data_IF_096175405573
#
_entry.id   IF_096175405573
#
_cell.length_a   1.000
_cell.length_b   1.000
_cell.length_c   1.000
_cell.angle_alpha   90.00
_cell.angle_beta   90.00
_cell.angle_gamma   90.00
#
_symmetry.space_group_name_H-M   'P 1'
#
loop_
_entity.id
_entity.type
_entity.pdbx_description
1 polymer ?
#
# COMPACT_ATOMS: atom_id res chain seq x y z
N UNK A 1 48.69 15.11 -17.70
CA UNK A 1 49.11 13.57 -18.54
C UNK A 1 48.28 12.83 -18.04
N UNK A 2 48.46 12.52 -16.64
CA UNK A 2 47.56 11.62 -15.91
C UNK A 2 45.73 11.76 -15.96
N UNK A 3 45.71 12.78 -16.27
CA UNK A 3 44.13 12.86 -16.63
C UNK A 3 43.33 12.54 -17.92
N UNK A 4 44.44 12.70 -18.76
CA UNK A 4 44.33 12.30 -20.31
C UNK A 4 44.22 10.39 -20.52
N UNK A 5 44.75 9.72 -19.53
CA UNK A 5 45.02 8.23 -19.67
C UNK A 5 43.58 8.15 -18.81
N UNK A 6 42.98 8.70 -18.35
CA UNK A 6 41.87 7.91 -17.66
C UNK A 6 40.23 8.16 -18.39
N UNK A 7 40.84 9.61 -19.59
CA UNK A 7 40.06 9.57 -20.45
C UNK A 7 39.67 8.78 -21.79
N UNK A 8 41.06 7.88 -21.82
CA UNK A 8 40.57 7.69 -22.80
C UNK A 8 40.44 5.71 -22.66
N UNK A 9 40.23 5.74 -21.49
CA UNK A 9 40.41 3.93 -20.92
C UNK A 9 38.93 3.34 -21.13
N UNK A 10 39.03 2.18 -21.78
CA UNK A 10 37.78 1.55 -22.20
C UNK A 10 36.70 1.50 -21.34
N UNK A 11 36.87 1.40 -19.90
CA UNK A 11 36.19 1.85 -19.31
C UNK A 11 35.34 2.67 -19.15
N UNK A 12 36.07 3.65 -19.36
CA UNK A 12 35.37 5.48 -18.52
C UNK A 12 34.50 5.46 -20.28
N UNK A 13 34.85 4.76 -21.56
CA UNK A 13 33.96 5.07 -22.58
C UNK A 13 32.91 4.36 -22.29
N UNK A 14 32.97 3.11 -21.62
CA UNK A 14 31.91 2.11 -21.29
C UNK A 14 30.99 3.12 -20.50
N UNK A 15 31.51 3.29 -19.56
CA UNK A 15 30.72 4.49 -18.31
C UNK A 15 30.02 5.91 -19.24
N UNK A 16 30.44 6.28 -20.22
CA UNK A 16 29.91 7.47 -20.90
C UNK A 16 28.92 6.99 -21.87
N UNK A 17 29.16 6.04 -22.60
CA UNK A 17 28.05 5.14 -23.24
C UNK A 17 26.98 4.44 -22.61
N UNK A 18 27.10 4.02 -21.30
CA UNK A 18 26.06 4.03 -20.35
C UNK A 18 25.55 5.24 -20.04
N UNK A 19 26.37 6.32 -19.59
CA UNK A 19 25.59 7.33 -19.29
C UNK A 19 24.77 8.21 -20.43
N UNK A 20 25.39 8.14 -22.13
CA UNK A 20 24.58 8.89 -22.81
C UNK A 20 23.40 7.71 -23.22
N UNK A 21 23.66 6.71 -23.19
CA UNK A 21 22.04 5.50 -22.87
C UNK A 21 21.35 6.12 -22.25
N UNK A 22 21.76 6.27 -20.89
CA UNK A 22 20.65 6.51 -19.78
C UNK A 22 20.46 8.56 -20.28
N UNK A 23 20.94 9.82 -20.63
CA UNK A 23 20.76 10.51 -21.47
C UNK A 23 20.06 10.71 -22.59
N UNK A 24 19.89 9.44 -23.35
CA UNK A 24 19.22 9.27 -24.37
C UNK A 24 17.82 8.50 -24.29
N UNK A 25 17.44 8.39 -22.77
CA UNK A 25 15.92 8.19 -22.41
C UNK A 25 15.21 9.30 -23.09
N UNK A 26 14.38 8.99 -23.13
CA UNK A 26 13.31 9.57 -24.07
C UNK A 26 13.43 10.98 -23.82
N UNK A 27 14.19 12.57 -24.59
CA UNK A 27 13.39 13.37 -24.13
C UNK A 27 12.01 13.58 -24.74
N UNK A 28 11.43 14.69 -23.60
CA UNK A 28 10.28 15.44 -23.54
C UNK A 28 9.24 14.81 -24.84
N UNK A 29 8.84 13.52 -23.54
CA UNK A 29 7.08 13.91 -23.50
C UNK A 29 6.96 14.89 -22.37
N UNK A 30 6.04 15.99 -22.13
CA UNK A 30 6.20 16.45 -20.94
C UNK A 30 4.25 15.67 -21.10
N UNK A 31 4.80 14.69 -20.46
CA UNK A 31 3.84 13.57 -19.89
C UNK A 31 3.19 14.66 -19.12
N UNK A 32 2.33 14.87 -19.18
CA UNK A 32 1.23 15.56 -17.75
C UNK A 32 1.56 14.96 -16.74
N UNK A 33 1.77 14.75 -15.75
CA UNK A 33 2.09 13.80 -14.53
C UNK A 33 0.76 13.78 -13.84
N UNK A 34 0.38 12.64 -13.58
CA UNK A 34 -0.76 11.54 -12.89
C UNK A 34 -0.63 12.43 -11.28
N UNK A 35 -1.64 12.94 -10.82
CA UNK A 35 -1.96 12.98 -9.89
C UNK A 35 -2.51 11.53 -8.69
N UNK A 36 -1.59 11.57 -7.82
CA UNK A 36 -2.08 10.66 -6.38
C UNK A 36 -1.87 11.70 -5.47
N UNK A 37 -2.75 11.29 -4.71
CA UNK A 37 -2.78 11.91 -3.25
C UNK A 37 -2.97 10.89 -1.98
N UNK A 38 -2.16 11.14 -1.10
CA UNK A 38 -2.28 10.22 0.36
C UNK A 38 -1.84 11.18 1.37
N UNK A 39 -2.68 10.55 2.48
CA UNK A 39 -2.90 11.44 3.34
C UNK A 39 -2.27 10.90 4.91
N UNK A 40 -1.82 11.28 5.45
CA UNK A 40 -1.23 10.55 6.56
C UNK A 40 -0.58 11.16 7.93
N UNK A 41 -0.29 11.02 9.00
CA UNK A 41 0.63 11.72 9.98
C UNK A 41 2.07 10.57 10.04
N UNK A 42 3.69 11.13 10.52
CA UNK A 42 4.49 10.72 10.27
C UNK A 42 4.54 8.83 11.06
N UNK A 43 3.45 8.47 12.41
CA UNK A 43 3.65 7.26 12.26
C UNK A 43 2.96 5.96 11.55
N UNK A 44 2.61 6.84 9.92
CA UNK A 44 2.66 5.86 9.23
C UNK A 44 3.50 5.83 7.88
N UNK A 45 4.61 6.47 8.30
CA UNK A 45 5.52 6.68 7.50
C UNK A 45 5.98 5.82 6.54
N UNK A 46 6.32 4.05 7.24
CA UNK A 46 6.82 3.02 6.65
C UNK A 46 5.09 2.43 5.51
N UNK A 47 3.94 2.73 5.97
CA UNK A 47 2.63 2.33 5.28
C UNK A 47 2.69 3.07 3.73
N UNK A 48 2.88 4.89 4.05
CA UNK A 48 3.40 6.07 2.81
C UNK A 48 4.00 5.13 1.67
N UNK A 49 5.30 4.83 2.29
CA UNK A 49 6.52 4.05 1.80
C UNK A 49 6.03 3.16 0.81
N UNK A 50 5.34 1.94 1.78
CA UNK A 50 5.00 1.01 0.82
C UNK A 50 4.29 1.11 -0.09
N UNK A 51 3.15 1.64 0.19
CA UNK A 51 2.25 2.70 -1.18
C UNK A 51 2.74 3.00 -1.89
N UNK A 52 3.61 3.93 -2.15
CA UNK A 52 4.45 4.62 -3.04
C UNK A 52 5.25 3.70 -3.95
N UNK A 53 5.94 2.41 -3.27
CA UNK A 53 6.68 1.32 -4.09
C UNK A 53 5.52 0.78 -4.96
N UNK A 54 4.10 0.54 -4.67
CA UNK A 54 3.73 -0.29 -5.04
C UNK A 54 3.35 0.64 -6.44
N UNK A 55 3.24 1.94 -6.12
CA UNK A 55 2.45 2.33 -7.24
C UNK A 55 3.60 3.08 -8.40
N UNK A 56 4.88 2.81 -7.71
CA UNK A 56 5.70 3.52 -9.12
C UNK A 56 6.30 1.90 -9.67
N UNK A 57 5.70 0.93 -8.74
CA UNK A 57 6.56 -0.52 -9.35
C UNK A 57 5.74 -0.49 -10.95
N UNK A 58 4.47 0.25 -11.09
CA UNK A 58 3.74 -0.60 -11.82
C UNK A 58 3.19 1.16 -12.66
N UNK A 59 3.46 2.02 -12.51
CA UNK A 59 3.63 3.27 -12.96
C UNK A 59 4.65 4.64 -13.35
N UNK A 60 4.37 5.08 -13.42
CA UNK A 60 5.94 6.41 -14.16
C UNK A 60 4.83 7.67 -14.02
N UNK A 61 5.72 8.81 -14.19
CA UNK A 61 5.57 10.20 -14.24
C UNK A 61 4.07 10.52 -13.63
N UNK A 62 4.17 10.15 -11.86
CA UNK A 62 3.45 10.32 -10.82
C UNK A 62 3.36 11.18 -10.08
N UNK A 63 2.90 12.52 -10.29
CA UNK A 63 3.00 13.25 -9.13
C UNK A 63 2.41 12.90 -7.96
N UNK A 64 3.00 12.64 -6.45
CA UNK A 64 2.57 12.13 -5.17
C UNK A 64 2.09 13.33 -4.29
N UNK A 65 0.76 13.65 -3.63
CA UNK A 65 0.82 15.08 -2.79
C UNK A 65 0.75 14.54 -1.43
N UNK A 66 1.51 14.32 -0.74
CA UNK A 66 0.77 14.10 1.07
C UNK A 66 0.81 15.28 1.41
N UNK A 67 -0.33 14.97 2.01
CA UNK A 67 -1.38 15.99 2.73
C UNK A 67 -0.82 15.39 4.32
N UNK A 68 -0.10 16.03 5.09
CA UNK A 68 0.05 15.77 6.28
C UNK A 68 0.63 17.64 7.10
N UNK A 69 0.99 17.12 8.64
CA UNK A 69 1.15 17.83 9.51
C UNK A 69 2.51 17.94 10.00
N UNK A 70 3.05 16.59 9.92
CA UNK A 70 4.29 16.21 10.57
C UNK A 70 5.40 15.78 10.17
N UNK A 71 5.29 15.79 8.80
CA UNK A 71 6.56 14.56 8.16
C UNK A 71 7.69 16.08 7.56
N UNK A 72 9.05 15.63 7.77
CA UNK A 72 10.21 16.52 7.74
C UNK A 72 10.39 16.55 6.29
N UNK A 73 10.98 17.94 6.08
CA UNK A 73 11.49 18.37 4.89
C UNK A 73 12.89 17.28 3.92
N UNK A 74 13.15 16.63 4.89
CA UNK A 74 14.49 15.51 4.93
C UNK A 74 14.13 14.57 3.97
N UNK A 75 12.85 14.16 4.68
CA UNK A 75 11.83 13.14 4.26
C UNK A 75 11.91 13.52 3.02
N UNK A 76 10.97 14.20 2.55
CA UNK A 76 10.59 14.39 1.40
C UNK A 76 11.48 14.55 0.19
N UNK A 77 12.90 15.50 0.40
CA UNK A 77 14.06 15.47 0.15
C UNK A 77 14.70 13.97 -0.30
N UNK A 78 14.78 13.01 0.71
CA UNK A 78 15.49 11.48 0.73
C UNK A 78 14.06 11.35 -0.89
N UNK A 79 13.29 10.84 -0.52
CA UNK A 79 12.37 10.30 -1.00
C UNK A 79 12.07 10.73 -2.41
N UNK A 80 12.14 12.06 -2.80
CA UNK A 80 12.23 12.37 -4.49
C UNK A 80 13.46 11.99 -4.69
N UNK A 81 14.91 11.79 -4.26
CA UNK A 81 15.90 11.05 -5.00
C UNK A 81 15.51 9.78 -5.77
N UNK A 82 14.77 8.59 -4.88
CA UNK A 82 14.48 8.20 -5.37
C UNK A 82 13.62 7.69 -6.57
N UNK A 83 12.53 8.96 -6.36
CA UNK A 83 11.38 8.72 -7.32
C UNK A 83 11.50 9.39 -8.47
N UNK A 84 13.16 10.24 -8.64
CA UNK A 84 13.29 10.90 -9.72
C UNK A 84 13.44 9.67 -11.27
N UNK A 85 13.92 8.41 -10.67
CA UNK A 85 14.91 7.27 -11.58
C UNK A 85 13.55 7.01 -12.44
N UNK A 86 11.33 7.14 -11.71
CA UNK A 86 10.43 6.70 -12.06
C UNK A 86 10.17 8.03 -12.73
N UNK A 87 10.74 9.44 -13.12
CA UNK A 87 10.21 10.47 -13.48
C UNK A 87 9.32 11.33 -12.31
N UNK A 88 8.87 10.39 -11.06
CA UNK A 88 7.82 10.84 -10.20
C UNK A 88 8.72 11.59 -9.37
N UNK A 89 7.43 12.40 -8.63
CA UNK A 89 8.08 12.98 -7.50
C UNK A 89 6.67 13.05 -5.78
N UNK A 90 7.25 13.60 -5.39
CA UNK A 90 6.31 14.31 -3.56
C UNK A 90 6.54 15.32 -3.58
N UNK A 91 4.96 16.01 -3.05
CA UNK A 91 5.29 17.38 -2.68
C UNK A 91 4.56 17.09 -1.39
N UNK A 92 5.13 17.88 -0.55
CA UNK A 92 4.86 18.16 1.26
C UNK A 92 3.55 19.29 0.77
N UNK A 93 2.41 18.41 1.72
CA UNK A 93 1.34 19.31 0.97
C UNK A 93 1.02 19.58 2.86
N UNK A 94 1.43 20.27 3.44
CA UNK A 94 1.92 20.50 4.87
C UNK A 94 0.14 21.27 5.44
N UNK A 95 -0.28 21.16 6.70
CA UNK A 95 -1.44 21.19 6.70
C UNK A 95 -1.50 21.90 7.90
N UNK A 96 -2.21 22.81 8.83
CA UNK A 96 -2.31 22.69 10.09
C UNK A 96 -3.55 22.17 10.64
N UNK A 97 -3.28 21.01 11.42
CA UNK A 97 -3.77 20.33 11.85
C UNK A 97 -5.36 20.03 13.13
N UNK A 98 -4.64 21.34 13.48
CA UNK A 98 -5.46 22.01 14.89
C UNK A 98 -6.59 21.84 15.14
N UNK A 99 -7.63 22.27 14.31
CA UNK A 99 -9.25 22.49 13.98
C UNK A 99 -10.02 20.84 13.63
N UNK A 100 -8.67 20.38 13.25
CA UNK A 100 -9.15 18.75 12.42
C UNK A 100 -8.94 18.10 14.17
N UNK A 101 -8.02 18.33 14.64
CA UNK A 101 -7.72 17.48 15.83
C UNK A 101 -8.62 17.39 17.26
N UNK A 102 -9.53 18.38 17.56
CA UNK A 102 -10.43 18.64 18.35
C UNK A 102 -11.94 18.15 17.96
N UNK A 103 -11.95 17.46 16.96
CA UNK A 103 -13.12 16.35 16.84
C UNK A 103 -12.15 14.94 16.95
N UNK A 104 -12.84 14.89 18.30
CA UNK A 104 -13.15 13.87 19.46
C UNK A 104 -14.19 12.38 18.43
N UNK A 105 -13.02 11.46 17.60
CA UNK A 105 -13.37 10.33 17.08
C UNK A 105 -12.35 9.04 17.43
N UNK A 106 -13.16 7.95 17.62
CA UNK A 106 -11.93 6.96 17.55
C UNK A 106 -11.22 6.36 16.61
N UNK A 107 -11.40 7.14 15.19
CA UNK A 107 -10.36 7.08 14.32
C UNK A 107 -9.27 8.64 13.96
N UNK A 108 -7.93 7.88 13.61
CA UNK A 108 -6.78 8.99 13.63
C UNK A 108 -7.17 10.10 12.72
N UNK A 109 -6.98 11.33 13.73
CA UNK A 109 -7.40 12.58 12.31
C UNK A 109 -6.70 12.72 11.20
N UNK A 110 -6.14 11.87 10.99
CA UNK A 110 -5.38 12.07 9.45
C UNK A 110 -6.39 12.09 8.52
N UNK A 111 -7.03 10.89 9.37
CA UNK A 111 -8.62 10.57 7.98
C UNK A 111 -9.33 11.18 7.27
N UNK A 112 -9.17 12.67 8.07
CA UNK A 112 -10.18 14.08 7.55
C UNK A 112 -8.54 14.64 6.88
N UNK A 113 -7.43 14.49 6.62
CA UNK A 113 -6.54 15.34 5.90
C UNK A 113 -7.04 15.11 4.29
N UNK A 114 -7.49 14.17 3.81
CA UNK A 114 -8.25 13.96 3.05
C UNK A 114 -8.96 15.31 2.23
N UNK A 115 -9.95 16.13 3.42
CA UNK A 115 -10.75 16.97 2.75
C UNK A 115 -10.16 18.04 1.84
N UNK A 116 -8.80 18.64 2.25
CA UNK A 116 -7.76 19.31 1.58
C UNK A 116 -7.35 19.32 0.39
N UNK A 117 -7.87 17.70 -0.41
CA UNK A 117 -7.20 17.43 -1.51
C UNK A 117 -7.40 18.68 -2.74
N UNK A 118 -8.28 19.34 -2.83
CA UNK A 118 -8.38 20.65 -4.13
C UNK A 118 -7.41 21.77 -3.45
N UNK A 119 -7.13 22.14 -2.06
CA UNK A 119 -6.33 22.87 -2.19
C UNK A 119 -4.67 22.69 -2.61
N UNK A 120 -4.59 21.64 -2.97
CA UNK A 120 -2.84 21.47 -2.95
C UNK A 120 -2.89 20.77 -4.76
N UNK A 121 -3.86 19.96 -5.30
CA UNK A 121 -3.81 19.61 -6.20
C UNK A 121 -4.17 20.39 -7.23
N UNK A 122 -2.82 20.41 -7.99
CA UNK A 122 -3.08 21.02 -9.47
C UNK A 122 -4.10 20.40 -11.11
N UNK A 123 -3.58 19.41 -10.83
CA UNK A 123 -4.27 18.40 -12.14
C UNK A 123 -5.97 18.76 -11.74
N UNK A 124 -6.55 18.55 -13.22
CA UNK A 124 -7.92 18.05 -12.75
C UNK A 124 -8.65 17.00 -12.57
N UNK A 125 -8.19 16.30 -12.44
CA UNK A 125 -8.24 14.81 -11.77
C UNK A 125 -7.38 14.01 -10.45
N UNK A 126 -7.77 13.52 -9.73
CA UNK A 126 -6.49 13.38 -8.52
C UNK A 126 -6.95 11.67 -8.04
N UNK A 127 -6.20 10.64 -7.95
CA UNK A 127 -7.04 9.53 -7.21
C UNK A 127 -5.94 9.83 -5.75
N UNK A 128 -7.34 9.31 -4.69
CA UNK A 128 -6.87 9.49 -3.78
C UNK A 128 -6.95 8.06 -2.67
N UNK A 129 -5.65 7.92 -2.30
CA UNK A 129 -5.70 6.26 -1.53
C UNK A 129 -5.18 6.76 0.17
N UNK A 130 -5.51 5.48 0.42
CA UNK A 130 -5.27 5.49 2.32
C UNK A 130 -3.86 4.97 2.41
N UNK A 131 -3.26 5.52 3.05
CA UNK A 131 -1.93 4.59 3.04
C UNK A 131 -1.51 3.27 3.61
N UNK A 132 -2.69 2.89 4.01
CA UNK A 132 -2.98 1.12 4.10
C UNK A 132 -3.13 0.43 2.94
N UNK A 133 -3.00 0.84 1.92
CA UNK A 133 -3.18 0.61 0.61
C UNK A 133 -2.22 -0.12 -0.47
N UNK A 134 -1.60 -0.85 -1.34
CA UNK A 134 -0.87 -1.40 -2.16
C UNK A 134 -1.78 -1.80 -3.67
N UNK A 135 -1.08 -1.28 -4.23
CA UNK A 135 -1.32 -1.64 -5.96
C UNK A 135 -1.02 -2.73 -6.47
N UNK A 136 -1.82 -3.35 -7.06
CA UNK A 136 -0.92 -4.46 -7.90
C UNK A 136 -0.69 -4.55 -9.03
N UNK A 137 -1.64 -3.88 -10.03
CA UNK A 137 -1.39 -3.40 -11.36
C UNK A 137 -1.99 -1.69 -11.85
N UNK A 138 -2.13 -1.83 -13.04
CA UNK A 138 -2.62 -0.65 -13.52
C UNK A 138 -3.75 -0.02 -13.17
N UNK A 139 -3.53 1.18 -13.22
CA UNK A 139 -5.02 2.36 -12.42
C UNK A 139 -4.93 3.28 -14.01
N UNK A 140 -4.13 3.11 -15.50
CA UNK A 140 -4.33 4.14 -16.04
C UNK A 140 -5.58 4.64 -16.90
N UNK A 141 -6.29 3.62 -16.67
CA UNK A 141 -8.15 3.55 -16.78
C UNK A 141 -8.61 4.90 -16.18
N UNK A 142 -8.59 4.98 -14.87
CA UNK A 142 -8.85 5.67 -14.01
C UNK A 142 -8.21 7.20 -13.76
N UNK A 143 -7.03 7.29 -14.56
CA UNK A 143 -6.62 8.64 -14.81
C UNK A 143 -7.36 9.69 -15.54
N UNK A 144 -8.08 8.90 -16.52
CA UNK A 144 -8.69 9.70 -17.92
C UNK A 144 -10.28 9.04 -17.72
N UNK A 145 -11.02 8.49 -16.64
CA UNK A 145 -12.15 8.40 -16.20
C UNK A 145 -12.90 9.46 -16.35
N UNK A 146 -13.79 9.13 -17.45
CA UNK A 146 -15.17 10.37 -17.22
C UNK A 146 -15.82 10.14 -15.95
N UNK A 147 -15.98 11.20 -15.22
CA UNK A 147 -16.97 11.13 -14.33
C UNK A 147 -18.32 11.32 -14.33
N UNK A 148 -18.50 12.06 -15.38
CA UNK A 148 -20.17 12.09 -16.14
C UNK A 148 -20.71 13.46 -14.92
N UNK A 149 -19.87 14.44 -15.02
CA UNK A 149 -20.22 15.82 -13.86
C UNK A 149 -20.25 15.44 -12.63
N UNK A 150 -19.96 13.91 -12.16
CA UNK A 150 -20.11 14.01 -10.46
C UNK A 150 -18.68 14.15 -10.15
N UNK A 151 -18.67 14.68 -8.50
CA UNK A 151 -17.91 14.81 -8.12
C UNK A 151 -16.44 13.87 -7.44
N UNK A 152 -16.98 12.55 -7.84
CA UNK A 152 -15.90 11.62 -7.60
C UNK A 152 -16.06 9.92 -8.02
N UNK A 153 -15.48 9.58 -7.87
CA UNK A 153 -15.73 8.11 -8.30
C UNK A 153 -15.14 7.37 -7.04
N UNK A 154 -15.87 5.97 -6.64
CA UNK A 154 -15.49 5.31 -5.62
C UNK A 154 -15.98 3.82 -5.70
N UNK A 155 -15.54 2.99 -4.66
CA UNK A 155 -16.44 1.72 -4.73
C UNK A 155 -17.12 1.55 -3.82
N UNK A 156 -18.04 1.30 -4.27
CA UNK A 156 -19.06 0.25 -2.92
C UNK A 156 -18.50 0.27 -1.56
N UNK A 157 -19.24 0.19 -0.23
CA UNK A 157 -18.64 -0.62 1.03
C UNK A 157 -19.84 -1.32 1.18
N UNK A 158 -19.29 -2.82 0.90
CA UNK A 158 -19.99 -3.52 1.29
C UNK A 158 -19.92 -4.19 2.63
N UNK A 159 -19.54 -3.84 3.28
CA UNK A 159 -19.14 -3.82 4.59
C UNK A 159 -20.15 -3.38 5.51
N UNK A 160 -21.03 -1.86 5.00
CA UNK A 160 -22.50 -1.72 5.72
C UNK A 160 -23.26 -2.25 4.79
N UNK A 161 -23.19 -3.51 5.46
CA UNK A 161 -24.82 -4.16 4.90
C UNK A 161 -26.40 -3.70 5.68
N UNK A 162 -27.36 -3.68 5.10
CA UNK A 162 -29.02 -3.01 5.80
C UNK A 162 -29.87 -3.00 4.70
N UNK A 163 -30.61 -3.46 4.44
CA UNK A 163 -31.81 -4.25 3.29
C UNK A 163 -32.48 -2.55 2.91
N UNK A 164 -32.34 -1.53 4.14
CA UNK A 164 -32.94 -0.14 3.53
C UNK A 164 -31.64 0.95 3.62
N UNK A 165 -30.84 0.76 3.73
CA UNK A 165 -29.40 1.99 3.07
C UNK A 165 -29.04 2.34 2.07
N UNK A 166 -29.38 3.31 1.59
CA UNK A 166 -28.64 4.00 0.59
C UNK A 166 -27.42 3.67 0.51
N UNK A 167 -26.70 3.61 -0.88
CA UNK A 167 -25.64 2.68 -0.91
C UNK A 167 -24.21 3.59 -0.52
N UNK A 168 -23.30 3.18 0.00
CA UNK A 168 -22.56 4.11 0.81
C UNK A 168 -21.03 3.99 -0.28
N UNK A 169 -19.99 4.26 -0.43
CA UNK A 169 -18.75 4.32 -0.66
C UNK A 169 -17.63 3.73 0.38
N UNK A 170 -16.69 3.19 0.22
CA UNK A 170 -15.50 3.45 0.66
C UNK A 170 -14.86 4.82 0.37
N UNK A 171 -14.39 5.65 1.16
CA UNK A 171 -13.99 6.81 1.15
C UNK A 171 -12.19 6.85 1.50
N UNK A 172 -11.76 5.43 1.49
CA UNK A 172 -9.99 5.19 1.47
C UNK A 172 -9.53 5.32 -0.53
N UNK A 173 -10.48 4.61 -1.27
CA UNK A 173 -9.88 5.01 -2.48
C UNK A 173 -10.72 6.01 -2.97
N UNK A 174 -10.51 6.92 -3.81
CA UNK A 174 -11.81 7.72 -4.63
C UNK A 174 -10.70 8.43 -6.12
N UNK A 175 -11.56 8.24 -6.78
CA UNK A 175 -11.11 9.05 -8.16
C UNK A 175 -12.21 10.92 -8.29
N UNK A 176 -11.07 11.52 -7.91
CA UNK A 176 -11.69 13.26 -7.59
C UNK A 176 -11.84 14.01 -9.14
N UNK A 177 -12.76 14.59 -9.30
CA UNK A 177 -12.41 16.12 -9.55
C UNK A 177 -12.42 17.12 -8.73
N UNK A 178 -11.18 17.74 -9.39
CA UNK A 178 -10.33 18.67 -7.92
C UNK A 178 -11.07 19.96 -8.56
N UNK A 179 -11.80 20.11 -9.79
CA UNK A 179 -12.05 21.53 -10.21
C UNK A 179 -13.53 21.51 -9.69
N UNK A 180 -13.86 20.24 -9.88
CA UNK A 180 -15.54 20.36 -8.70
C UNK A 180 -15.89 20.86 -7.31
N UNK A 181 -14.19 19.97 -7.02
CA UNK A 181 -13.95 20.17 -5.39
C UNK A 181 -13.63 22.16 -5.14
N UNK A 182 -12.56 22.39 -5.78
CA UNK A 182 -12.60 23.65 -5.56
C UNK A 182 -13.69 24.61 -6.05
N UNK A 183 -14.74 24.54 -7.17
CA UNK A 183 -15.48 25.40 -7.54
C UNK A 183 -16.62 25.44 -6.11
N UNK A 184 -16.54 23.87 -5.84
CA UNK A 184 -17.93 24.37 -4.70
C UNK A 184 -17.14 24.17 -3.61
N UNK A 185 -16.10 24.58 -3.22
CA UNK A 185 -15.54 24.97 -1.56
C UNK A 185 -15.71 23.49 -0.88
N UNK A 186 -14.94 22.59 -1.33
CA UNK A 186 -15.95 21.32 -0.87
C UNK A 186 -14.90 21.07 0.39
N UNK A 187 -14.06 21.64 0.72
CA UNK A 187 -13.26 21.25 2.13
C UNK A 187 -13.88 21.91 3.31
N UNK A 188 -14.27 23.47 3.08
CA UNK A 188 -15.00 24.09 3.50
C UNK A 188 -16.59 23.44 4.30
N UNK A 189 -17.21 22.65 3.40
CA UNK A 189 -18.07 22.56 3.33
C UNK A 189 -18.39 20.86 3.92
N UNK A 190 -17.35 20.02 3.70
CA UNK A 190 -17.06 19.07 4.37
C UNK A 190 -16.47 18.91 5.97
N UNK A 191 -15.50 20.70 6.31
CA UNK A 191 -15.37 20.74 7.73
C UNK A 191 -16.83 21.14 8.45
N UNK A 192 -17.74 21.69 7.75
CA UNK A 192 -18.47 22.28 8.96
C UNK A 192 -20.04 21.44 8.89
N UNK A 193 -20.06 20.35 7.79
CA UNK A 193 -20.74 19.49 8.39
C UNK A 193 -20.21 18.19 9.12
N UNK A 194 -18.64 18.01 9.19
CA UNK A 194 -18.20 17.26 10.56
C UNK A 194 -18.02 18.00 11.76
N UNK A 195 -18.34 19.25 11.71
CA UNK A 195 -18.57 20.21 13.35
C UNK A 195 -19.73 19.66 13.64
N UNK A 196 -21.08 19.59 13.15
CA UNK A 196 -21.82 19.54 13.28
C UNK A 196 -22.34 18.03 13.70
N UNK A 197 -21.61 17.32 13.03
CA UNK A 197 -21.80 15.52 12.68
C UNK A 197 -21.17 14.82 13.19
N UNK A 198 -19.87 15.02 13.53
CA UNK A 198 -18.87 14.06 13.88
C UNK A 198 -18.89 13.07 15.17
N UNK A 199 -19.49 13.46 15.90
CA UNK A 199 -19.90 12.26 16.97
C UNK A 199 -21.57 12.40 17.07
N UNK A 200 -22.32 12.29 16.19
CA UNK A 200 -23.45 11.28 15.88
C UNK A 200 -23.61 10.19 14.21
N UNK A 201 -22.08 10.48 13.73
CA UNK A 201 -21.81 9.30 12.68
C UNK A 201 -21.58 7.96 13.02
N UNK A 202 -21.42 6.70 12.50
CA UNK A 202 -20.82 5.88 12.69
C UNK A 202 -19.31 5.44 12.28
N UNK A 203 -18.96 5.88 11.39
CA UNK A 203 -17.72 5.84 10.29
C UNK A 203 -17.00 6.99 10.44
N UNK A 204 -16.79 7.97 11.22
CA UNK A 204 -16.21 9.43 11.28
C UNK A 204 -16.11 10.25 10.05
N UNK A 205 -15.36 10.52 8.98
CA UNK A 205 -15.18 10.86 7.49
C UNK A 205 -15.95 10.43 6.85
N UNK A 206 -15.74 9.09 6.92
CA UNK A 206 -16.15 8.32 5.71
C UNK A 206 -18.03 8.62 5.21
N UNK A 207 -18.70 8.53 6.79
CA UNK A 207 -20.00 9.01 7.12
C UNK A 207 -20.34 10.27 6.26
N UNK A 208 -19.29 11.26 6.89
CA UNK A 208 -19.65 12.67 6.73
C UNK A 208 -19.69 13.02 4.69
N UNK A 209 -18.55 11.90 4.21
CA UNK A 209 -18.28 12.10 2.92
C UNK A 209 -19.51 11.76 2.24
N UNK A 210 -20.29 10.35 2.48
CA UNK A 210 -21.30 9.63 1.82
C UNK A 210 -22.55 10.58 2.39
N UNK A 211 -22.73 11.48 3.40
CA UNK A 211 -23.89 12.66 3.37
C UNK A 211 -23.73 13.75 2.59
N UNK A 212 -22.83 14.38 2.37
CA UNK A 212 -22.52 15.14 1.96
C UNK A 212 -22.50 14.82 -0.10
N UNK A 213 -21.97 13.70 -0.21
CA UNK A 213 -21.76 13.20 -1.82
C UNK A 213 -23.33 12.47 -2.12
N UNK A 214 -24.10 12.45 -0.91
CA UNK A 214 -25.31 11.34 -1.53
C UNK A 214 -25.48 11.35 -2.68
N UNK A 215 -25.67 10.09 -3.55
CA UNK A 215 -26.05 9.73 -4.87
C UNK A 215 -25.74 10.56 -5.50
N UNK A 216 -24.21 11.43 -5.19
CA UNK A 216 -23.82 12.25 -6.44
C UNK A 216 -22.24 11.74 -6.54
N UNK A 217 -21.79 10.49 -6.88
CA UNK A 217 -20.90 9.68 -7.27
C UNK A 217 -20.80 8.38 -8.13
N UNK A 218 -20.01 8.43 -8.84
CA UNK A 218 -20.14 6.69 -9.58
C UNK A 218 -19.30 5.78 -9.20
N UNK A 219 -20.00 4.46 -9.93
CA UNK A 219 -19.66 3.59 -9.06
C UNK A 219 -17.93 3.18 -9.66
N UNK A 220 -17.22 2.30 -8.90
CA UNK A 220 -16.08 2.17 -9.42
C UNK A 220 -16.12 0.38 -9.52
N UNK A 221 -15.38 -0.43 -10.21
CA UNK A 221 -15.67 -1.57 -10.10
C UNK A 221 -14.58 -2.31 -8.85
N UNK A 222 -15.15 -3.03 -8.08
CA UNK A 222 -14.74 -3.80 -6.67
C UNK A 222 -13.29 -4.10 -6.52
N UNK A 223 -12.82 -4.59 -7.55
CA UNK A 223 -10.92 -4.55 -7.84
C UNK A 223 -10.34 -3.17 -7.91
N UNK A 224 -11.03 -2.27 -7.56
CA UNK A 224 -10.08 -0.91 -7.39
C UNK A 224 -9.78 -0.14 -6.38
N UNK A 225 -10.52 -0.94 -5.04
CA UNK A 225 -10.29 -0.79 -3.62
C UNK A 225 -11.20 -2.21 -3.18
N UNK A 226 -10.51 -3.15 -2.92
CA UNK A 226 -10.72 -4.61 -2.71
C UNK A 226 -10.31 -4.45 -0.85
N UNK A 227 -11.01 -4.32 -0.56
CA UNK A 227 -11.51 -4.24 1.21
C UNK A 227 -10.69 -5.83 1.72
N UNK A 228 -9.73 -6.02 2.21
CA UNK A 228 -9.08 -7.14 2.43
C UNK A 228 -9.73 -7.22 4.25
N UNK A 229 -10.69 -8.49 4.29
CA UNK A 229 -11.16 -8.86 5.64
C UNK A 229 -10.92 -10.39 5.69
N UNK A 230 -11.26 -10.70 6.77
CA UNK A 230 -11.25 -11.84 7.35
C UNK A 230 -12.18 -12.46 6.20
N UNK A 231 -13.45 -12.41 5.26
CA UNK A 231 -14.12 -13.06 4.51
C UNK A 231 -13.22 -13.44 3.09
N UNK A 232 -11.80 -12.41 2.92
CA UNK A 232 -11.57 -12.38 2.00
C UNK A 232 -10.01 -14.03 1.90
N UNK A 233 -10.26 -14.96 2.84
CA UNK A 233 -9.61 -15.89 2.56
C UNK A 233 -10.63 -17.27 1.77
N UNK A 234 -11.80 -16.74 1.34
CA UNK A 234 -12.73 -17.70 1.21
C UNK A 234 -13.05 -17.57 -0.23
N UNK A 235 -12.25 -17.31 -1.68
CA UNK A 235 -12.54 -17.63 -2.80
C UNK A 235 -12.98 -16.87 -3.55
N UNK A 236 -12.51 -15.20 -3.82
CA UNK A 236 -13.00 -14.41 -4.76
C UNK A 236 -12.40 -14.78 -5.89
N UNK A 237 -13.23 -15.04 -6.75
CA UNK A 237 -12.73 -14.86 -8.19
C UNK A 237 -12.59 -13.73 -8.70
N UNK A 238 -11.17 -13.37 -9.40
CA UNK A 238 -11.01 -12.06 -10.07
C UNK A 238 -11.64 -12.07 -11.49
N UNK A 239 -11.98 -11.11 -12.43
CA UNK A 239 -12.52 -10.90 -13.79
C UNK A 239 -11.25 -10.83 -14.16
N UNK A 240 -11.17 -11.70 -15.47
CA UNK A 240 -9.52 -11.76 -16.12
C UNK A 240 -8.52 -12.32 -15.55
N UNK A 241 -9.18 -13.07 -15.16
CA UNK A 241 -7.90 -14.26 -14.83
C UNK A 241 -6.45 -13.53 -14.12
N UNK A 242 -6.63 -12.34 -13.56
CA UNK A 242 -5.43 -11.52 -13.01
C UNK A 242 -5.42 -12.58 -11.06
N UNK A 243 -4.40 -12.36 -11.05
CA UNK A 243 -4.39 -13.29 -9.61
C UNK A 243 -4.33 -12.32 -8.17
N UNK A 244 -4.62 -11.02 -8.87
CA UNK A 244 -4.82 -9.92 -7.54
C UNK A 244 -5.90 -8.96 -8.08
N UNK A 245 -6.43 -8.60 -6.52
CA UNK A 245 -7.34 -7.08 -7.07
C UNK A 245 -6.53 -5.99 -7.77
N UNK A 246 -6.80 -5.25 -8.37
CA UNK A 246 -5.77 -3.95 -8.80
C UNK A 246 -5.44 -2.91 -7.55
N UNK A 247 -6.11 -2.82 -6.37
CA UNK A 247 -5.74 -2.43 -5.30
C UNK A 247 -6.35 -2.93 -4.17
N UNK A 248 -5.62 -3.21 -3.12
CA UNK A 248 -5.78 -4.29 -1.79
C UNK A 248 -5.79 -3.19 -0.64
N UNK A 249 -6.98 -2.89 0.10
CA UNK A 249 -7.15 -2.23 0.88
C UNK A 249 -6.98 -2.87 2.25
N UNK A 250 -6.45 -2.16 3.08
CA UNK A 250 -6.19 -3.33 4.46
C UNK A 250 -6.90 -3.08 5.80
N UNK A 251 -8.07 -3.12 5.27
CA UNK A 251 -9.25 -1.82 6.45
C UNK A 251 -9.34 -2.44 7.71
N UNK A 252 -9.19 -3.89 7.86
CA UNK A 252 -9.35 -4.59 9.05
C UNK A 252 -8.16 -3.80 10.17
N UNK A 253 -8.50 -4.27 11.55
CA UNK A 253 -7.62 -4.10 12.73
C UNK A 253 -6.03 -4.87 12.58
N UNK A 254 -6.46 -5.88 11.67
CA UNK A 254 -5.31 -6.35 11.42
C UNK A 254 -4.57 -6.31 10.50
N UNK A 255 -3.82 -5.60 10.67
CA UNK A 255 -3.07 -4.69 9.50
C UNK A 255 -1.56 -6.07 8.97
N UNK A 256 -1.16 -6.14 7.26
CA UNK A 256 -0.41 -7.07 7.29
C UNK A 256 1.04 -6.60 7.73
N UNK A 257 1.40 -5.62 8.48
CA UNK A 257 2.67 -5.37 8.97
C UNK A 257 2.47 -5.31 10.78
N UNK A 258 1.81 -6.03 11.14
CA UNK A 258 1.37 -6.49 12.62
C UNK A 258 2.04 -7.65 12.95
N UNK A 259 2.75 -8.06 13.83
CA UNK A 259 3.45 -9.29 14.11
C UNK A 259 2.36 -10.24 14.68
N UNK A 260 2.01 -11.56 13.88
CA UNK A 260 0.99 -12.51 14.11
C UNK A 260 -0.69 -12.31 13.55
N UNK A 261 -0.26 -10.93 12.30
CA UNK A 261 -2.13 -11.31 11.75
C UNK A 261 -1.67 -12.03 10.82
N UNK A 262 -2.45 -12.64 10.92
CA UNK A 262 -3.34 -13.77 9.95
C UNK A 262 -4.18 -13.17 8.97
N UNK A 263 -3.66 -12.78 8.09
CA UNK A 263 -4.34 -11.83 7.33
C UNK A 263 -4.42 -12.34 5.66
N UNK A 264 -5.19 -12.07 4.69
CA UNK A 264 -5.32 -12.10 3.82
C UNK A 264 -3.87 -11.61 2.51
N UNK A 265 -3.81 -12.07 1.89
CA UNK A 265 -2.32 -11.10 0.56
C UNK A 265 -1.53 -9.83 1.84
N UNK A 266 -1.53 -10.47 2.91
CA UNK A 266 0.08 -10.46 3.59
C UNK A 266 0.93 -10.45 3.16
N UNK A 267 1.56 -11.41 2.36
CA UNK A 267 3.04 -11.48 1.33
C UNK A 267 2.98 -10.39 0.31
N UNK A 268 1.74 -9.97 -0.22
CA UNK A 268 1.67 -8.63 -1.37
C UNK A 268 2.45 -7.41 -0.58
N UNK A 269 2.17 -6.93 0.29
CA UNK A 269 2.21 -5.70 1.71
C UNK A 269 3.56 -6.33 1.50
N UNK A 270 4.29 -7.56 2.21
CA UNK A 270 5.90 -7.72 2.54
C UNK A 270 6.89 -7.57 1.19
N UNK A 271 6.02 -7.92 0.16
CA UNK A 271 6.79 -7.80 -1.46
C UNK A 271 7.20 -6.38 -1.14
N UNK A 272 6.41 -5.47 -1.53
CA UNK A 272 6.38 -4.13 -1.85
C UNK A 272 7.58 -3.26 -0.24
N UNK A 273 7.10 -3.83 0.53
CA UNK A 273 7.72 -3.12 1.62
C UNK A 273 9.08 -3.73 1.77
N UNK A 274 9.18 -4.62 1.55
CA UNK A 274 10.79 -4.98 2.29
C UNK A 274 11.56 -4.85 0.93
N UNK A 275 11.55 -4.73 -0.36
CA UNK A 275 11.87 -4.10 -1.47
C UNK A 275 12.54 -2.79 -1.23
N UNK A 276 14.14 -2.82 -1.39
CA UNK A 276 14.70 -1.67 -1.81
C UNK A 276 14.48 -0.82 -2.87
N UNK A 277 14.90 0.48 -3.49
CA UNK A 277 14.60 1.36 -4.07
C UNK A 277 15.17 0.74 -5.51
N UNK A 278 16.73 0.24 -5.18
CA UNK A 278 17.26 -0.32 -6.63
C UNK A 278 16.07 -1.51 -7.03
N UNK A 279 15.63 -2.27 -6.09
CA UNK A 279 14.96 -3.61 -6.55
C UNK A 279 13.64 -2.96 -6.96
N UNK A 280 13.06 -1.71 -6.34
CA UNK A 280 11.75 -1.62 -7.26
C UNK A 280 12.41 -0.77 -8.54
N UNK A 281 13.40 -0.31 -8.85
CA UNK A 281 13.49 0.08 -10.10
C UNK A 281 14.35 -0.83 -10.98
N UNK A 282 14.66 -2.14 -10.76
CA UNK A 282 15.15 -3.31 -11.44
C UNK A 282 13.80 -3.94 -11.62
N UNK A 283 12.81 -4.09 -10.95
CA UNK A 283 12.06 -5.26 -11.27
C UNK A 283 10.57 -4.89 -11.31
N UNK A 284 10.49 -3.08 -11.36
CA UNK A 284 9.13 -2.17 -11.96
C UNK A 284 8.77 -2.98 -13.02
N UNK A 285 7.61 -3.08 -13.46
CA UNK A 285 6.74 -4.11 -14.28
C UNK A 285 5.51 -3.20 -14.49
N UNK A 286 5.22 -3.43 -16.05
CA UNK A 286 3.92 -2.40 -16.36
C UNK A 286 2.46 -3.74 -16.15
N UNK A 287 2.76 -4.81 -15.88
CA UNK A 287 2.11 -5.71 -15.59
C UNK A 287 1.83 -5.78 -14.35
N UNK A 288 0.21 -6.26 -14.46
CA UNK A 288 -0.31 -6.65 -13.04
C UNK A 288 0.71 -7.72 -12.20
N UNK A 289 0.62 -7.30 -10.59
CA UNK A 289 1.48 -8.71 -10.23
C UNK A 289 0.77 -9.67 -10.14
N UNK A 290 2.08 -10.72 -10.11
CA UNK A 290 1.41 -11.89 -10.37
C UNK A 290 2.11 -13.09 -9.23
N UNK A 291 1.95 -14.63 -8.39
CA UNK A 291 1.84 -15.43 -7.63
C UNK A 291 3.26 -15.38 -8.11
N UNK A 292 3.85 -15.58 -9.33
CA UNK A 292 5.31 -15.90 -9.89
C UNK A 292 6.17 -14.81 -9.28
N UNK A 293 5.77 -13.70 -9.28
CA UNK A 293 6.67 -12.37 -8.57
C UNK A 293 6.65 -12.46 -7.17
N UNK A 294 5.28 -12.63 -6.46
CA UNK A 294 6.03 -13.26 -4.91
C UNK A 294 6.44 -14.70 -4.54
N UNK A 295 6.51 -15.19 -5.41
CA UNK A 295 6.63 -16.96 -5.21
C UNK A 295 7.27 -17.32 -6.24
N UNK A 296 8.62 -17.18 -6.25
CA UNK A 296 9.31 -17.01 -7.42
C UNK A 296 9.54 -19.16 -7.38
N UNK A 297 9.33 -19.55 -9.07
CA UNK A 297 9.95 -20.93 -8.69
C UNK A 297 11.39 -21.44 -8.36
N UNK A 298 11.40 -21.91 -7.46
CA UNK A 298 12.80 -22.45 -6.88
C UNK A 298 12.63 -22.32 -5.31
N UNK A 299 12.19 -21.11 -4.91
CA UNK A 299 12.22 -20.66 -3.26
C UNK A 299 11.06 -21.84 -2.61
N UNK A 300 11.90 -22.16 -1.27
CA UNK A 300 11.26 -22.83 -0.29
C UNK A 300 10.18 -22.14 0.00
N UNK A 301 9.15 -23.04 0.33
CA UNK A 301 8.03 -21.92 1.27
C UNK A 301 8.27 -21.88 2.48
N UNK A 302 8.04 -21.03 3.65
CA UNK A 302 8.47 -21.01 4.56
C UNK A 302 7.27 -21.47 5.93
N UNK A 303 6.66 -22.16 6.36
CA UNK A 303 5.75 -22.36 7.35
C UNK A 303 6.34 -21.98 8.83
N UNK A 304 5.89 -20.62 9.37
CA UNK A 304 5.63 -20.54 10.90
C UNK A 304 4.73 -21.42 11.62
N UNK A 305 5.52 -22.09 12.63
CA UNK A 305 4.14 -22.29 13.92
C UNK A 305 4.74 -21.64 15.01
N UNK A 306 3.98 -21.06 15.58
CA UNK A 306 4.23 -20.54 17.14
C UNK A 306 3.11 -20.96 18.01
N UNK A 307 3.47 -21.69 19.38
CA UNK A 307 2.94 -22.82 20.12
C UNK A 307 3.22 -22.10 21.39
N UNK A 308 2.40 -22.43 22.14
CA UNK A 308 2.63 -22.36 23.43
C UNK A 308 2.41 -23.86 24.18
N UNK A 309 2.31 -24.89 23.45
CA UNK A 309 2.06 -26.17 24.07
C UNK A 309 3.45 -26.78 23.61
N UNK A 310 3.17 -28.07 24.28
CA UNK A 310 4.24 -29.10 24.31
C UNK A 310 4.15 -30.26 23.35
N UNK A 311 2.59 -30.11 22.33
CA UNK A 311 2.87 -31.10 21.21
C UNK A 311 2.11 -30.77 20.29
N UNK A 312 2.25 -30.67 19.20
CA UNK A 312 1.08 -30.52 18.37
C UNK A 312 0.84 -31.76 17.47
N UNK A 313 -0.42 -32.13 17.37
CA UNK A 313 -0.88 -33.16 16.52
C UNK A 313 -0.80 -33.12 15.01
N UNK A 314 -0.70 -34.37 14.46
CA UNK A 314 0.17 -34.64 12.87
C UNK A 314 1.23 -33.17 12.60
N UNK A 315 1.92 -32.91 13.59
CA UNK A 315 2.96 -31.75 12.69
C UNK A 315 3.81 -33.07 12.06
N UNK A 316 4.02 -33.82 12.76
CA UNK A 316 4.88 -34.62 12.27
C UNK A 316 4.89 -35.41 10.68
N UNK A 317 3.51 -35.34 10.40
CA UNK A 317 2.91 -35.84 9.42
C UNK A 317 3.15 -35.30 8.16
N UNK A 318 2.56 -33.48 8.78
CA UNK A 318 2.75 -32.31 7.66
C UNK A 318 4.24 -32.57 7.35
N UNK A 319 5.04 -31.98 8.21
CA UNK A 319 6.27 -32.31 7.83
C UNK A 319 7.01 -32.70 7.11
N UNK A 320 6.73 -34.46 7.08
CA UNK A 320 7.22 -35.40 6.33
C UNK A 320 6.39 -35.55 4.75
N UNK A 321 4.96 -34.75 4.58
CA UNK A 321 4.39 -34.70 3.52
C UNK A 321 4.75 -33.74 2.78
N UNK A 322 5.23 -32.36 3.39
CA UNK A 322 5.61 -31.54 3.10
C UNK A 322 7.20 -30.87 3.02
N UNK A 323 8.04 -32.00 2.21
CA UNK A 323 9.62 -32.04 2.28
C UNK A 323 10.08 -30.80 1.56
N UNK A 324 9.14 -29.78 0.79
CA UNK A 324 9.83 -29.04 0.13
C UNK A 324 9.54 -27.19 0.76
N UNK A 325 8.83 -27.54 1.66
CA UNK A 325 8.33 -26.25 2.83
C UNK A 325 9.44 -26.50 4.17
N UNK A 326 9.48 -25.01 4.41
CA UNK A 326 11.35 -24.84 5.43
C UNK A 326 10.17 -24.76 6.56
N UNK A 327 9.78 -25.38 7.52
CA UNK A 327 9.16 -25.27 9.17
C UNK A 327 10.30 -24.57 10.12
N UNK A 328 9.46 -23.30 10.47
CA UNK A 328 10.27 -22.84 11.58
C UNK A 328 9.13 -22.54 12.43
N UNK A 329 9.94 -23.70 13.71
CA UNK A 329 8.57 -23.76 15.20
C UNK A 329 9.05 -22.95 15.85
N UNK A 330 8.57 -22.00 16.55
CA UNK A 330 8.44 -21.11 17.52
C UNK A 330 7.56 -21.50 19.08
N UNK A 331 8.52 -21.95 20.28
CA UNK A 331 7.90 -22.19 21.13
C UNK A 331 8.04 -20.81 22.41
N UNK A 332 6.90 -20.74 22.80
CA UNK A 332 7.10 -19.58 23.89
C UNK A 332 8.05 -20.37 25.52
N UNK A 333 7.63 -21.41 25.45
CA UNK A 333 8.01 -21.86 26.56
C UNK A 333 9.76 -23.11 25.90
N UNK A 334 10.45 -23.67 27.24
CA UNK A 334 11.11 -24.51 26.56
C UNK A 334 10.78 -25.73 25.81
N UNK A 335 11.74 -26.17 24.79
CA UNK A 335 11.50 -26.86 23.78
C UNK A 335 11.40 -28.52 24.86
N UNK A 336 10.12 -28.71 24.45
CA UNK A 336 9.81 -30.45 24.99
C UNK A 336 10.77 -31.37 23.97
N UNK A 337 11.29 -32.59 24.94
CA UNK A 337 11.79 -33.71 24.30
C UNK A 337 11.26 -34.19 22.99
N UNK A 338 9.62 -33.92 22.49
CA UNK A 338 9.13 -33.71 21.61
C UNK A 338 9.45 -32.93 20.32
N UNK A 339 9.30 -32.14 20.51
CA UNK A 339 9.71 -30.71 19.93
C UNK A 339 10.88 -30.37 19.25
N UNK A 340 12.11 -31.16 20.28
CA UNK A 340 12.80 -31.37 19.57
C UNK A 340 13.52 -32.20 19.04
N UNK A 341 12.97 -33.06 19.09
CA UNK A 341 12.87 -34.78 17.93
C UNK A 341 12.50 -34.28 16.08
N UNK A 342 11.60 -33.03 16.20
CA UNK A 342 11.88 -32.45 14.92
C UNK A 342 12.71 -31.77 14.47
N UNK A 343 13.96 -31.27 14.81
CA UNK A 343 15.23 -30.76 14.32
C UNK A 343 16.06 -31.78 13.79
N UNK A 344 15.39 -33.52 14.09
CA UNK A 344 16.12 -34.38 12.90
C UNK A 344 15.57 -34.21 11.25
N UNK A 345 14.54 -33.76 11.10
CA UNK A 345 14.02 -33.45 9.59
C UNK A 345 14.58 -31.83 8.88
N UNK A 346 15.26 -32.63 8.37
CA UNK A 346 16.21 -31.81 7.42
C UNK A 346 15.71 -30.18 6.77
N UNK A 347 13.94 -29.55 6.73
CA UNK A 347 13.47 -28.63 6.49
C UNK A 347 13.08 -28.16 7.73
N UNK A 348 13.88 -28.36 8.87
CA UNK A 348 12.73 -28.07 10.17
C UNK A 348 13.64 -27.12 11.13
N UNK A 349 13.73 -26.33 11.82
CA UNK A 349 14.30 -25.55 12.28
C UNK A 349 13.74 -24.59 13.70
N UNK A 350 14.11 -25.26 15.25
CA UNK A 350 12.83 -24.93 16.05
C UNK A 350 13.86 -23.97 17.09
N UNK A 351 13.00 -23.23 17.35
CA UNK A 351 13.78 -22.08 18.28
C UNK A 351 13.11 -21.78 19.57
N UNK A 352 13.49 -21.99 21.19
CA UNK A 352 13.18 -21.95 22.23
C UNK A 352 12.82 -20.92 22.92
N UNK A 353 12.22 -21.02 23.99
CA UNK A 353 12.01 -19.77 25.11
C UNK A 353 12.08 -18.30 24.21
N UNK A 354 11.39 -17.77 23.19
CA UNK A 354 11.18 -16.94 22.46
C UNK A 354 10.24 -16.31 23.33
N UNK A 355 10.53 -15.22 23.91
CA UNK A 355 9.27 -14.07 24.72
C UNK A 355 8.56 -13.64 23.06
N UNK A 356 8.67 -13.64 22.51
CA UNK A 356 8.12 -12.60 21.47
C UNK A 356 8.51 -12.93 19.76
N UNK A 357 8.08 -12.71 18.97
CA UNK A 357 8.98 -12.87 17.28
C UNK A 357 9.71 -12.11 17.09
N UNK A 358 10.16 -11.29 17.67
CA UNK A 358 10.70 -10.43 17.27
C UNK A 358 12.57 -10.87 18.14
N UNK A 359 12.72 -11.90 18.52
CA UNK A 359 13.90 -12.78 18.55
C UNK A 359 14.11 -14.10 17.44
N UNK A 360 13.04 -14.15 16.32
CA UNK A 360 13.43 -14.39 15.07
C UNK A 360 14.13 -14.49 14.59
N UNK A 361 15.24 -14.98 13.67
CA UNK A 361 15.82 -14.73 12.36
C UNK A 361 14.35 -15.36 11.60
N UNK A 362 13.47 -14.23 11.15
CA UNK A 362 12.47 -14.40 10.19
C UNK A 362 13.11 -13.56 8.67
N UNK A 363 14.16 -13.87 8.31
CA UNK A 363 13.65 -13.81 6.83
C UNK A 363 12.97 -14.45 6.28
N UNK A 364 11.74 -13.16 6.32
CA UNK A 364 10.18 -12.69 6.41
C UNK A 364 10.54 -12.83 4.79
N UNK A 365 10.47 -13.84 3.81
CA UNK A 365 10.44 -13.76 2.37
C UNK A 365 9.04 -13.24 2.17
#
# INVERSE_FOLDING_TARGET
VEEQGLRDSDAYRSIQEKFQVLSLAPQRYETKKRAIVLAANYTYVDQVLTTIKSIVFHHRNIRFYLINDDFSQEWFRGLNRHLAAFGSEVINCRVDSSHIKQFKTNSNYASYLRYFVADFVSEERALYLDSDMVVTGSLEDLFTLDLQGRPLAAVRDYAVQGQDRQAMFDAGFMVIDTAYWKQYNMRRHLIDMTSEWHDKVPFAEQSILNMVFCNNWLTLSFDNNYAVTKSSLSGYHLPNGQDYPKVLHYTSHRKPWLPLACQAYREVWWFYAQMDWSGVAENAALLPLSEDMIYPKGRPFTCLVYTNISEIPHLTDLISALPKVQFKIASRQHVTDKLAQLITYPNVTVYSAIAGLNGLDLELV
#
